data_IF_118616932204
#
_entry.id   IF_118616932204
#
_cell.length_a   1.000
_cell.length_b   1.000
_cell.length_c   1.000
_cell.angle_alpha   90.00
_cell.angle_beta   90.00
_cell.angle_gamma   90.00
#
_symmetry.space_group_name_H-M   'P 1'
#
loop_
_entity.id
_entity.type
_entity.pdbx_description
1 polymer ?
#
# COMPACT_ATOMS: atom_id res chain seq x y z
N UNK A 1 -7.01 18.10 -2.68
CA UNK A 1 -7.05 17.71 -4.10
C UNK A 1 -8.65 17.45 -4.74
N UNK A 2 -9.43 17.57 -4.36
CA UNK A 2 -10.93 17.69 -4.96
C UNK A 2 -11.33 18.96 -5.28
N UNK A 3 -10.79 19.97 -5.30
CA UNK A 3 -11.47 21.09 -5.45
C UNK A 3 -11.15 21.62 -7.35
N UNK A 4 -10.10 20.69 -7.95
CA UNK A 4 -10.00 20.56 -9.50
C UNK A 4 -10.37 19.09 -9.83
N UNK A 5 -10.15 19.33 -11.15
CA UNK A 5 -10.59 18.61 -12.00
C UNK A 5 -9.19 17.23 -11.79
N UNK A 6 -9.31 15.83 -11.58
CA UNK A 6 -9.01 14.90 -12.02
C UNK A 6 -7.37 14.80 -12.94
N UNK A 7 -7.65 15.14 -14.04
CA UNK A 7 -6.88 15.66 -15.20
C UNK A 7 -5.54 16.70 -14.60
N UNK A 8 -6.25 17.51 -13.68
CA UNK A 8 -5.40 18.68 -13.44
C UNK A 8 -4.26 17.87 -12.06
N UNK A 9 -4.96 17.95 -11.38
CA UNK A 9 -4.24 17.43 -9.74
C UNK A 9 -3.14 15.90 -10.16
N UNK A 10 -3.75 15.32 -11.00
CA UNK A 10 -3.22 13.98 -11.10
C UNK A 10 -2.46 14.24 -12.94
N UNK A 11 -2.08 15.54 -12.83
CA UNK A 11 -1.06 16.01 -14.26
C UNK A 11 -1.23 14.88 -15.02
N UNK A 12 -2.42 15.16 -15.82
CA UNK A 12 -2.50 14.54 -17.18
C UNK A 12 -1.64 15.34 -18.11
N UNK A 13 -1.33 15.95 -18.65
CA UNK A 13 -0.91 17.15 -19.06
C UNK A 13 1.31 16.77 -19.29
N UNK A 14 1.40 16.12 -18.12
CA UNK A 14 3.06 15.36 -17.83
C UNK A 14 3.44 17.08 -18.17
N UNK A 15 3.21 17.87 -17.25
CA UNK A 15 3.82 18.98 -17.29
C UNK A 15 4.69 18.74 -16.19
N UNK A 16 6.13 19.28 -15.95
CA UNK A 16 6.93 19.56 -14.90
C UNK A 16 6.09 20.45 -13.93
N UNK A 17 7.02 20.26 -13.12
CA UNK A 17 6.94 21.24 -12.15
C UNK A 17 7.89 22.57 -12.37
N UNK A 18 7.77 23.97 -12.76
CA UNK A 18 8.80 25.25 -13.34
C UNK A 18 10.05 25.19 -11.85
N UNK A 19 10.67 24.04 -11.66
CA UNK A 19 11.70 23.99 -10.83
C UNK A 19 12.61 22.56 -11.55
N UNK A 20 13.96 23.29 -11.04
CA UNK A 20 15.11 21.88 -11.61
C UNK A 20 15.26 21.06 -10.25
N UNK A 21 15.77 20.14 -11.19
CA UNK A 21 15.63 18.82 -10.35
C UNK A 21 16.34 19.04 -8.80
N UNK A 22 17.54 19.99 -8.35
CA UNK A 22 18.03 20.37 -7.36
C UNK A 22 17.05 21.35 -6.54
N UNK A 23 16.23 21.51 -7.05
CA UNK A 23 15.05 22.62 -6.38
C UNK A 23 14.09 21.98 -5.80
N UNK A 24 14.13 20.58 -6.06
CA UNK A 24 13.03 19.39 -6.22
C UNK A 24 12.65 19.23 -4.53
N UNK A 25 11.73 19.07 -4.34
CA UNK A 25 11.19 18.55 -2.54
C UNK A 25 12.11 16.85 -2.58
N UNK A 26 12.03 16.01 -3.38
CA UNK A 26 12.46 14.80 -3.38
C UNK A 26 14.25 14.80 -3.18
N UNK A 27 14.87 15.73 -3.79
CA UNK A 27 16.12 16.13 -4.02
C UNK A 27 16.60 16.90 -2.47
N UNK A 28 15.82 17.77 -1.94
CA UNK A 28 15.80 18.40 -0.51
C UNK A 28 16.36 17.30 0.17
N UNK A 29 15.14 16.38 0.29
CA UNK A 29 15.46 14.98 1.35
C UNK A 29 16.52 14.28 1.03
N UNK A 30 16.61 13.88 0.09
CA UNK A 30 17.87 13.01 -0.38
C UNK A 30 19.38 14.08 0.53
N UNK A 31 19.45 15.05 -0.13
CA UNK A 31 20.30 16.01 1.10
C UNK A 31 20.24 15.82 1.89
N UNK A 32 19.25 15.86 2.74
CA UNK A 32 19.29 16.27 4.21
C UNK A 32 19.50 14.68 4.53
N UNK A 33 19.07 13.78 3.79
CA UNK A 33 19.38 12.16 4.23
C UNK A 33 20.87 11.64 4.08
N UNK A 34 21.79 12.56 3.22
CA UNK A 34 23.31 12.80 2.72
C UNK A 34 23.99 13.16 4.03
N UNK A 35 23.51 14.19 4.31
CA UNK A 35 23.92 15.27 5.24
C UNK A 35 23.83 14.38 6.89
N UNK A 36 22.89 13.95 7.29
CA UNK A 36 22.70 13.08 8.18
C UNK A 36 23.68 12.17 8.16
N UNK A 37 23.66 11.32 7.18
CA UNK A 37 24.92 9.80 6.92
C UNK A 37 26.09 10.53 7.19
N UNK A 38 26.75 11.75 6.92
CA UNK A 38 28.29 12.39 6.57
C UNK A 38 28.24 12.71 8.54
N UNK A 39 27.32 13.30 9.16
CA UNK A 39 27.37 13.26 10.42
C UNK A 39 27.28 11.91 11.00
N UNK A 40 26.29 10.69 11.07
CA UNK A 40 26.36 9.74 11.77
C UNK A 40 27.86 8.82 11.72
N UNK A 41 28.64 8.91 9.92
CA UNK A 41 30.35 8.78 9.87
C UNK A 41 31.08 8.86 10.67
N UNK A 42 30.71 10.16 11.28
CA UNK A 42 31.55 11.32 11.94
C UNK A 42 31.88 10.82 13.26
N UNK A 43 30.86 10.24 14.02
CA UNK A 43 30.39 9.88 15.06
C UNK A 43 30.98 8.31 15.75
N UNK A 44 30.75 7.77 14.64
CA UNK A 44 31.09 6.09 14.55
C UNK A 44 30.00 5.44 15.66
N UNK A 45 28.75 6.07 16.14
CA UNK A 45 27.79 5.50 16.72
C UNK A 45 26.26 5.04 15.80
N UNK A 46 26.08 3.96 16.42
CA UNK A 46 24.89 3.46 15.40
C UNK A 46 23.98 4.09 14.94
N UNK A 47 23.70 4.03 14.00
CA UNK A 47 22.33 5.16 13.35
C UNK A 47 20.64 4.41 12.61
N UNK A 48 20.08 5.18 12.24
CA UNK A 48 18.82 5.14 12.63
C UNK A 48 18.14 6.41 11.06
N UNK A 49 17.82 5.77 9.95
CA UNK A 49 17.42 6.51 9.12
C UNK A 49 16.36 6.49 8.41
N UNK A 50 15.56 7.02 8.55
CA UNK A 50 13.66 7.25 7.66
C UNK A 50 13.92 8.17 6.74
N UNK A 51 14.42 7.73 5.55
CA UNK A 51 14.19 8.76 3.81
C UNK A 51 13.02 8.28 3.32
N UNK A 52 12.09 9.25 3.93
CA UNK A 52 10.88 9.00 3.37
C UNK A 52 10.24 10.43 2.34
N UNK A 53 10.50 9.62 1.22
CA UNK A 53 10.59 10.06 -0.08
C UNK A 53 9.34 10.35 -0.25
N UNK A 54 8.61 11.59 -0.82
CA UNK A 54 7.36 11.77 -1.33
C UNK A 54 6.60 11.37 -2.39
N UNK A 55 7.05 11.33 -3.59
CA UNK A 55 7.33 11.07 -5.10
C UNK A 55 6.78 9.85 -4.67
N UNK A 56 6.61 8.69 -5.75
CA UNK A 56 5.53 9.55 -6.83
C UNK A 56 3.90 9.59 -6.14
N UNK A 57 3.83 9.94 -4.92
CA UNK A 57 2.49 10.90 -4.57
C UNK A 57 1.68 11.82 -4.88
N UNK A 58 0.52 11.87 -5.61
CA UNK A 58 -0.26 13.12 -6.32
C UNK A 58 -0.04 14.14 -5.43
N UNK A 59 -0.04 15.48 -5.93
CA UNK A 59 0.73 15.71 -8.21
C UNK A 59 1.66 14.98 -8.19
N UNK A 60 1.46 14.09 -9.77
CA UNK A 60 2.52 13.88 -9.94
C UNK A 60 4.26 14.51 -10.11
N UNK A 61 4.32 15.02 -9.11
CA UNK A 61 5.37 15.85 -10.13
C UNK A 61 6.95 15.53 -9.89
N UNK A 62 8.06 16.37 -11.20
CA UNK A 62 8.54 15.76 -11.32
C UNK A 62 9.56 17.30 -12.36
N UNK A 63 10.90 17.07 -12.48
CA UNK A 63 11.85 18.59 -12.37
C UNK A 63 11.54 18.50 -13.90
N UNK A 64 12.01 19.75 -14.23
CA UNK A 64 11.88 20.55 -15.95
C UNK A 64 13.01 19.37 -16.90
N UNK A 65 13.84 18.74 -16.07
CA UNK A 65 14.74 18.40 -17.07
C UNK A 65 14.41 16.66 -17.28
N UNK A 66 12.94 16.30 -16.82
CA UNK A 66 12.44 14.95 -16.79
C UNK A 66 11.34 14.75 -17.94
N UNK A 67 11.23 16.49 -17.92
CA UNK A 67 9.84 16.78 -18.92
C UNK A 67 9.71 15.55 -19.91
N UNK A 68 10.68 15.08 -20.88
CA UNK A 68 10.83 13.94 -22.20
C UNK A 68 11.62 12.97 -21.54
N UNK A 69 11.32 12.25 -20.62
CA UNK A 69 11.88 11.37 -19.85
C UNK A 69 11.37 9.72 -20.24
N UNK A 70 9.75 9.98 -20.24
CA UNK A 70 8.80 9.10 -20.63
C UNK A 70 7.49 9.14 -21.58
N UNK A 71 7.60 8.68 -22.25
CA UNK A 71 6.96 8.93 -23.48
C UNK A 71 5.07 8.45 -22.95
N UNK A 72 4.16 9.37 -23.47
CA UNK A 72 2.81 9.63 -23.39
C UNK A 72 1.97 7.89 -23.80
N UNK A 73 2.31 7.44 -24.97
CA UNK A 73 2.04 6.72 -25.87
C UNK A 73 2.85 5.32 -25.57
N UNK A 74 3.74 5.43 -24.82
CA UNK A 74 4.18 4.19 -23.92
C UNK A 74 3.00 3.27 -23.49
N UNK A 75 2.38 3.63 -22.93
CA UNK A 75 1.00 2.90 -21.67
C UNK A 75 -0.20 2.89 -22.53
N UNK A 76 -1.03 1.67 -22.40
CA UNK A 76 -2.60 1.63 -22.78
C UNK A 76 -2.80 1.26 -21.16
N UNK A 77 -3.77 2.21 -21.56
CA UNK A 77 -4.63 2.37 -19.91
C UNK A 77 -5.01 1.23 -19.78
N UNK A 78 -5.09 0.61 -17.94
CA UNK A 78 -6.09 -0.83 -18.03
C UNK A 78 -7.10 -0.74 -18.04
N UNK A 79 -7.42 -1.73 -18.54
CA UNK A 79 -8.92 -2.33 -18.79
C UNK A 79 -9.87 -2.37 -17.26
N UNK A 80 -11.15 -1.63 -17.67
CA UNK A 80 -12.38 -1.74 -16.66
C UNK A 80 -13.34 -2.97 -16.68
N UNK A 81 -13.47 -3.73 -15.97
CA UNK A 81 -14.33 -5.09 -15.50
C UNK A 81 -15.86 -4.40 -15.92
N UNK A 82 -16.51 -5.71 -16.14
CA UNK A 82 -17.83 -5.63 -16.43
C UNK A 82 -18.85 -4.81 -15.04
N UNK A 83 -18.44 -5.37 -13.78
CA UNK A 83 -18.68 -5.24 -12.27
C UNK A 83 -18.03 -3.96 -12.06
N UNK A 84 -17.32 -3.11 -12.42
CA UNK A 84 -16.51 -1.93 -11.70
C UNK A 84 -17.50 -0.92 -12.16
N UNK A 85 -18.44 -0.29 -12.64
CA UNK A 85 -19.20 0.89 -12.96
C UNK A 85 -20.11 0.98 -11.82
N UNK A 86 -20.13 0.69 -10.55
CA UNK A 86 -20.50 0.68 -9.43
C UNK A 86 -19.54 1.86 -8.21
N UNK A 87 -18.52 1.12 -8.70
CA UNK A 87 -17.36 1.27 -7.60
C UNK A 87 -16.68 2.62 -8.07
N UNK A 88 -16.89 2.84 -9.11
CA UNK A 88 -15.77 3.92 -9.79
C UNK A 88 -16.11 5.48 -9.48
N UNK A 89 -14.88 5.88 -8.36
CA UNK A 89 -15.07 7.56 -8.39
C UNK A 89 -15.86 8.45 -9.19
N UNK A 90 -16.43 9.39 -9.24
CA UNK A 90 -16.84 10.10 -10.30
C UNK A 90 -15.92 10.90 -10.53
N UNK A 91 -15.54 11.63 -10.11
CA UNK A 91 -13.91 12.45 -10.61
C UNK A 91 -13.15 11.57 -11.62
N UNK A 92 -12.73 10.25 -11.67
CA UNK A 92 -12.26 9.91 -13.07
C UNK A 92 -13.11 9.31 -14.02
N UNK A 93 -14.10 9.56 -13.63
CA UNK A 93 -15.47 8.64 -15.09
C UNK A 93 -15.34 9.51 -16.13
N UNK A 94 -15.16 10.73 -16.37
CA UNK A 94 -14.80 12.01 -17.44
C UNK A 94 -13.50 11.54 -18.27
N UNK A 95 -12.64 10.66 -17.26
CA UNK A 95 -11.21 10.44 -18.12
C UNK A 95 -10.99 10.02 -19.71
N UNK A 96 -10.51 10.72 -20.40
CA UNK A 96 -10.29 10.39 -21.74
C UNK A 96 -9.02 9.59 -21.49
N UNK A 97 -8.98 8.40 -22.76
CA UNK A 97 -7.78 7.70 -23.20
C UNK A 97 -6.98 8.23 -22.52
N UNK A 98 -6.36 9.69 -23.31
CA UNK A 98 -4.80 10.44 -23.27
C UNK A 98 -4.49 10.95 -22.53
N UNK A 99 -6.19 11.29 -21.63
CA UNK A 99 -5.46 11.68 -19.90
C UNK A 99 -5.01 10.57 -19.04
N UNK A 100 -5.69 9.53 -19.17
CA UNK A 100 -5.45 8.28 -18.67
C UNK A 100 -3.74 8.12 -18.67
N UNK A 101 -3.44 8.06 -20.15
CA UNK A 101 -1.93 7.92 -20.51
C UNK A 101 -1.41 8.69 -19.94
N UNK A 102 -1.56 10.19 -20.14
CA UNK A 102 -1.07 11.18 -19.13
C UNK A 102 -0.76 11.26 -18.02
N UNK A 103 -1.63 10.90 -17.10
CA UNK A 103 -1.89 10.25 -15.79
C UNK A 103 -0.41 8.94 -15.30
N UNK A 104 -0.33 7.95 -16.04
CA UNK A 104 0.69 7.11 -15.89
C UNK A 104 1.88 7.25 -16.32
N UNK A 105 1.86 8.30 -17.22
CA UNK A 105 3.24 8.42 -17.97
C UNK A 105 4.14 9.38 -16.95
N UNK A 106 3.20 10.71 -16.39
CA UNK A 106 3.51 11.63 -15.23
C UNK A 106 4.09 10.62 -13.76
N UNK A 107 3.15 10.16 -13.49
CA UNK A 107 3.59 8.65 -12.18
C UNK A 107 4.90 8.19 -12.10
N UNK A 108 4.81 7.78 -13.41
CA UNK A 108 6.28 7.04 -13.96
C UNK A 108 7.72 7.49 -14.27
N UNK A 109 7.24 9.14 -14.36
CA UNK A 109 8.56 10.03 -14.47
C UNK A 109 8.91 10.39 -13.22
N UNK A 110 7.60 11.19 -12.40
CA UNK A 110 7.73 10.79 -10.71
C UNK A 110 8.15 9.61 -10.42
N UNK A 111 8.35 8.74 -10.28
CA UNK A 111 8.53 7.71 -10.28
C UNK A 111 10.13 7.63 -10.40
N UNK A 112 10.68 7.80 -11.65
CA UNK A 112 11.75 8.13 -11.54
C UNK A 112 13.00 8.86 -11.20
N UNK A 113 11.91 9.81 -10.93
CA UNK A 113 12.85 10.97 -10.24
C UNK A 113 13.24 10.60 -8.66
N UNK A 114 12.21 9.90 -8.08
CA UNK A 114 12.18 9.00 -7.04
C UNK A 114 13.19 8.21 -7.08
N UNK A 115 13.56 7.18 -8.08
CA UNK A 115 14.28 6.48 -7.84
C UNK A 115 15.86 6.73 -7.92
N UNK A 116 15.98 7.64 -8.50
CA UNK A 116 16.96 8.91 -8.78
C UNK A 116 17.54 9.55 -7.36
N UNK A 117 16.70 9.73 -6.91
CA UNK A 117 17.01 10.61 -5.32
C UNK A 117 17.32 9.62 -4.48
N UNK A 118 17.03 8.12 -4.26
CA UNK A 118 17.02 7.34 -3.42
C UNK A 118 18.14 6.80 -3.70
N UNK A 119 19.14 6.54 -5.19
CA UNK A 119 19.89 6.36 -5.73
C UNK A 119 21.42 7.38 -4.97
N UNK A 120 21.06 8.67 -5.04
CA UNK A 120 21.87 9.24 -4.00
C UNK A 120 22.69 9.35 -3.23
N UNK A 121 21.59 8.80 -2.55
CA UNK A 121 21.45 9.07 -0.87
C UNK A 121 22.17 7.35 -0.42
N UNK A 122 21.94 6.36 -1.57
CA UNK A 122 22.92 4.98 -1.64
C UNK A 122 24.41 5.25 -1.91
N UNK A 123 24.52 5.76 -2.94
CA UNK A 123 25.70 6.60 -3.38
C UNK A 123 26.94 7.21 -2.20
N UNK A 124 26.03 7.80 -1.67
CA UNK A 124 26.56 8.69 -0.31
C UNK A 124 27.09 7.63 0.54
N UNK A 125 25.97 6.39 0.85
CA UNK A 125 26.61 5.39 1.95
C UNK A 125 27.46 4.60 1.43
N UNK A 126 27.50 4.37 0.02
CA UNK A 126 29.10 3.71 -0.36
C UNK A 126 30.47 4.59 -0.53
N UNK A 127 30.06 5.95 -0.65
CA UNK A 127 30.66 6.73 -0.26
C UNK A 127 31.31 7.08 0.71
N UNK A 128 30.54 6.70 1.94
CA UNK A 128 31.78 6.86 3.25
C UNK A 128 31.31 5.48 4.42
N UNK A 129 31.32 4.24 2.97
CA UNK A 129 32.15 3.05 3.41
C UNK A 129 31.07 2.38 4.30
N UNK A 130 29.88 2.77 4.31
CA UNK A 130 28.43 2.22 5.47
C UNK A 130 27.67 1.78 5.11
N UNK A 131 28.22 1.09 3.50
CA UNK A 131 27.08 0.37 2.82
C UNK A 131 26.94 -1.13 3.42
N UNK A 132 28.43 -1.57 3.76
CA UNK A 132 28.45 -2.99 4.05
C UNK A 132 27.95 -3.45 5.64
N UNK A 133 27.75 -1.99 6.20
CA UNK A 133 27.61 -2.78 7.68
C UNK A 133 25.95 -1.91 8.12
N UNK A 134 24.84 -1.30 6.82
CA UNK A 134 23.92 -1.23 6.96
C UNK A 134 22.57 -2.02 6.80
N UNK A 135 22.10 -2.03 7.48
CA UNK A 135 20.49 -2.31 6.80
C UNK A 135 19.86 -1.91 6.22
N UNK A 136 19.59 -1.68 4.94
CA UNK A 136 18.78 -1.37 4.27
C UNK A 136 17.48 -2.01 3.97
N UNK A 137 16.53 -1.12 4.06
CA UNK A 137 15.09 -1.44 4.10
C UNK A 137 14.25 -0.28 2.92
N UNK A 138 14.03 -1.24 1.74
CA UNK A 138 12.78 -0.30 0.65
C UNK A 138 11.14 -1.06 0.82
N UNK A 139 10.25 0.14 0.80
CA UNK A 139 9.26 -0.30 1.17
C UNK A 139 8.13 0.80 1.05
N UNK A 140 7.01 0.93 -0.24
CA UNK A 140 6.29 1.50 0.35
C UNK A 140 5.08 1.58 1.27
N UNK A 141 3.95 2.49 1.54
CA UNK A 141 3.14 2.64 2.32
C UNK A 141 1.95 1.98 2.10
N UNK A 142 1.33 1.81 0.40
CA UNK A 142 0.64 1.34 -0.10
C UNK A 142 1.15 1.18 -1.86
N UNK A 143 0.00 0.58 -2.53
CA UNK A 143 0.19 0.54 -3.95
C UNK A 143 -0.25 1.81 -4.54
N UNK A 144 -0.59 1.43 -5.71
CA UNK A 144 -1.09 2.91 -6.63
C UNK A 144 -2.71 2.37 -7.78
N UNK A 145 -3.43 2.64 -7.97
CA UNK A 145 -4.32 1.91 -9.29
C UNK A 145 -3.94 3.15 -10.39
N UNK A 146 -3.79 3.08 -11.45
CA UNK A 146 -3.39 3.50 -12.37
C UNK A 146 -4.51 3.42 -13.60
N UNK A 147 -5.71 3.38 -13.21
CA UNK A 147 -6.66 3.30 -14.22
C UNK A 147 -7.54 2.00 -13.91
N UNK A 148 -6.23 0.84 -13.58
CA UNK A 148 -7.19 -0.09 -13.22
C UNK A 148 -8.45 -0.25 -12.22
N UNK A 149 -9.48 -0.81 -12.12
CA UNK A 149 -10.99 -0.65 -12.11
C UNK A 149 -11.78 0.39 -12.27
N UNK A 150 -11.17 1.53 -13.32
CA UNK A 150 -11.73 2.88 -13.10
C UNK A 150 -11.18 3.81 -12.38
N UNK A 151 -9.67 3.47 -11.52
CA UNK A 151 -9.49 3.96 -10.19
C UNK A 151 -8.08 4.78 -10.34
N UNK A 152 -7.92 5.96 -10.13
CA UNK A 152 -6.35 6.60 -9.83
C UNK A 152 -6.21 6.69 -8.51
N UNK A 153 -5.85 5.93 -7.61
CA UNK A 153 -5.80 6.45 -6.17
C UNK A 153 -5.77 4.39 -5.05
N UNK A 154 -5.92 4.65 -4.31
CA UNK A 154 -5.41 3.30 -3.52
C UNK A 154 -6.72 3.09 -2.43
N UNK A 155 -7.51 3.79 -2.05
CA UNK A 155 -8.60 3.87 -1.36
C UNK A 155 -9.85 2.76 -1.40
N UNK A 156 -9.39 1.27 -2.01
CA UNK A 156 -9.64 -0.04 -2.34
C UNK A 156 -9.20 -1.28 -1.73
N UNK A 157 -9.77 -2.35 -1.68
CA UNK A 157 -8.69 -3.87 -1.96
C UNK A 157 -8.41 -4.55 -2.88
N UNK A 158 -8.11 -3.95 -4.39
CA UNK A 158 -7.48 -5.02 -5.28
C UNK A 158 -5.82 -4.45 -4.77
N UNK A 159 -5.47 -5.32 -5.63
CA UNK A 159 -3.66 -5.46 -5.34
C UNK A 159 -3.01 -4.53 -5.93
N UNK A 160 -3.22 -4.33 -7.16
CA UNK A 160 -2.93 -2.96 -7.41
C UNK A 160 -2.55 -1.61 -6.50
N UNK A 161 -3.80 -1.64 -4.99
CA UNK A 161 -3.87 -0.56 -4.19
C UNK A 161 -3.02 -1.38 -2.89
N UNK A 162 -3.16 -2.44 -2.46
CA UNK A 162 -2.38 -3.38 -1.20
C UNK A 162 -0.99 -3.84 -1.87
N UNK A 163 -0.77 -4.19 -2.66
CA UNK A 163 0.71 -4.82 -2.86
C UNK A 163 2.17 -3.84 -3.32
N UNK A 164 2.82 -3.84 -2.16
CA UNK A 164 4.01 -3.06 -2.16
C UNK A 164 5.21 -4.02 -2.86
N UNK A 165 5.98 -2.85 -3.01
CA UNK A 165 7.52 -3.62 -2.79
C UNK A 165 8.32 -3.72 -1.42
N UNK A 166 9.14 -4.65 -1.57
CA UNK A 166 10.14 -4.86 -0.15
C UNK A 166 11.44 -5.50 -0.55
N UNK A 167 12.20 -4.97 -0.74
CA UNK A 167 13.47 -4.91 -0.49
C UNK A 167 14.28 -4.58 0.74
N UNK A 168 15.04 -5.92 0.81
CA UNK A 168 15.75 -5.87 2.31
C UNK A 168 17.51 -6.23 2.02
N UNK A 169 18.70 -5.29 1.94
CA UNK A 169 19.63 -5.88 2.05
C UNK A 169 20.83 -5.64 2.96
N UNK A 170 21.63 -6.38 3.58
CA UNK A 170 22.66 -6.19 4.84
C UNK A 170 23.40 -7.35 4.19
N UNK A 171 24.85 -6.71 3.47
CA UNK A 171 25.70 -7.68 3.06
C UNK A 171 26.32 -8.90 4.43
N UNK A 172 26.52 -9.85 4.04
CA UNK A 172 26.89 -10.90 4.83
C UNK A 172 25.66 -11.77 5.87
N UNK A 173 24.82 -10.79 5.74
CA UNK A 173 24.12 -11.24 6.51
C UNK A 173 22.31 -11.58 5.98
N UNK A 174 21.99 -11.06 5.21
CA UNK A 174 21.10 -11.21 3.94
C UNK A 174 21.06 -12.09 3.22
N UNK A 175 20.46 -13.38 2.55
CA UNK A 175 21.51 -13.66 1.77
C UNK A 175 20.49 -13.47 -0.09
N UNK A 176 21.02 -13.72 -0.65
CA UNK A 176 20.18 -12.91 -2.17
C UNK A 176 18.69 -13.82 -2.27
N UNK A 177 17.76 -13.43 -2.31
CA UNK A 177 16.68 -14.63 -3.66
C UNK A 177 15.40 -13.55 -3.60
N UNK A 178 14.60 -14.55 -4.17
CA UNK A 178 13.20 -13.74 -4.24
C UNK A 178 12.16 -14.61 -3.12
N UNK A 179 11.41 -14.49 -2.19
CA UNK A 179 10.63 -14.91 -1.77
C UNK A 179 8.84 -14.42 -1.93
N UNK A 180 8.36 -15.88 -2.09
CA UNK A 180 7.05 -15.89 -3.13
C UNK A 180 6.03 -15.71 -1.66
N UNK A 181 6.18 -16.18 -0.52
CA UNK A 181 5.20 -16.12 0.46
C UNK A 181 4.55 -15.04 0.96
N UNK A 182 3.73 -14.96 1.26
CA UNK A 182 2.88 -13.70 1.91
C UNK A 182 3.63 -13.25 3.25
N UNK A 183 3.43 -11.89 3.30
CA UNK A 183 4.11 -10.72 3.73
C UNK A 183 3.09 -10.03 4.37
N UNK A 184 3.44 -8.54 5.36
CA UNK A 184 2.65 -7.85 5.78
C UNK A 184 3.62 -7.16 5.60
N UNK A 185 2.85 -5.14 6.56
CA UNK A 185 3.81 -4.34 6.80
C UNK A 185 4.48 -4.68 8.66
N UNK A 186 2.98 -5.25 9.32
CA UNK A 186 3.45 -5.51 10.48
C UNK A 186 4.53 -6.66 10.64
N UNK A 187 5.13 -7.17 9.73
CA UNK A 187 6.25 -8.05 9.74
C UNK A 187 7.45 -7.51 9.81
N UNK A 188 8.01 -6.11 9.41
CA UNK A 188 8.80 -5.55 9.46
C UNK A 188 8.98 -5.13 11.04
N UNK A 189 8.48 -5.00 11.88
CA UNK A 189 8.87 -4.56 13.30
C UNK A 189 9.76 -5.94 14.10
N UNK A 190 8.77 -7.15 14.25
CA UNK A 190 9.61 -7.46 14.47
C UNK A 190 11.14 -8.30 14.09
N UNK A 191 11.16 -8.68 12.48
CA UNK A 191 12.42 -8.62 11.76
C UNK A 191 12.93 -7.66 12.19
N UNK A 192 13.31 -5.76 12.07
CA UNK A 192 14.10 -5.24 12.12
C UNK A 192 14.72 -5.93 13.99
N UNK A 193 13.85 -5.88 14.90
CA UNK A 193 14.14 -6.49 16.23
C UNK A 193 15.17 -7.73 16.11
N UNK A 194 14.97 -8.15 15.59
CA UNK A 194 15.31 -10.03 15.34
C UNK A 194 16.86 -9.57 14.67
N UNK A 195 16.53 -8.58 13.50
CA UNK A 195 17.90 -8.23 12.73
C UNK A 195 19.09 -7.73 13.93
N UNK A 196 18.61 -6.41 14.79
CA UNK A 196 19.25 -6.04 15.26
C UNK A 196 19.77 -6.18 16.80
N UNK A 197 19.04 -7.38 17.08
CA UNK A 197 18.99 -8.41 18.41
C UNK A 197 18.66 -7.03 19.57
N UNK A 198 17.82 -6.76 19.19
CA UNK A 198 17.01 -5.94 19.79
C UNK A 198 15.34 -6.83 20.41
N UNK A 199 15.33 -5.86 22.05
CA UNK A 199 13.68 -7.11 22.45
C UNK A 199 12.54 -6.61 22.15
N UNK A 200 11.85 -7.86 21.52
CA UNK A 200 10.15 -7.74 20.95
C UNK A 200 9.68 -6.80 21.98
N UNK A 201 8.73 -6.54 20.67
CA UNK A 201 7.50 -5.41 21.54
C UNK A 201 6.42 -5.95 22.52
N UNK A 202 5.82 -5.41 23.13
CA UNK A 202 4.84 -6.46 24.44
C UNK A 202 3.78 -6.06 23.50
N UNK A 203 3.73 -5.87 22.66
CA UNK A 203 2.35 -6.36 21.22
C UNK A 203 3.04 -6.70 19.66
N UNK A 204 2.94 -7.43 19.75
CA UNK A 204 3.28 -8.09 18.44
C UNK A 204 2.29 -8.66 17.14
N UNK A 205 1.99 -8.67 16.32
CA UNK A 205 0.88 -9.13 14.93
C UNK A 205 1.39 -9.70 14.23
N UNK A 206 2.73 -8.89 13.32
CA UNK A 206 3.58 -9.37 12.84
C UNK A 206 4.55 -10.96 13.12
N UNK A 207 5.44 -11.70 12.09
CA UNK A 207 5.90 -12.69 11.79
C UNK A 207 7.56 -11.74 11.45
N UNK A 208 8.30 -12.62 12.26
CA UNK A 208 9.64 -12.19 11.54
C UNK A 208 9.73 -12.90 10.57
N UNK A 209 10.59 -11.74 9.38
CA UNK A 209 10.57 -12.04 8.36
C UNK A 209 12.40 -13.17 8.21
N UNK A 210 12.73 -12.57 9.12
CA UNK A 210 14.43 -13.70 9.28
C UNK A 210 15.07 -14.70 8.68
N UNK A 211 14.31 -15.71 9.01
CA UNK A 211 14.37 -16.94 8.42
C UNK A 211 14.39 -16.86 6.66
N UNK A 212 13.38 -16.47 6.36
CA UNK A 212 13.51 -15.93 4.98
C UNK A 212 14.66 -15.07 4.75
N UNK A 213 15.22 -14.50 5.36
CA UNK A 213 16.54 -13.50 5.08
C UNK A 213 17.48 -14.51 5.14
N UNK A 214 17.58 -15.51 5.75
CA UNK A 214 18.52 -16.18 6.20
C UNK A 214 18.79 -17.32 5.16
N UNK A 215 18.03 -17.52 3.64
CA UNK A 215 17.61 -18.11 2.87
C UNK A 215 16.89 -19.70 3.33
N UNK A 216 16.10 -19.75 4.38
CA UNK A 216 15.20 -20.56 5.07
C UNK A 216 13.87 -20.18 5.04
N UNK A 217 13.04 -21.23 4.74
CA UNK A 217 11.30 -21.44 5.16
C UNK A 217 11.09 -21.73 6.40
N UNK A 218 10.38 -20.85 7.01
CA UNK A 218 9.59 -20.62 8.07
C UNK A 218 8.59 -22.15 8.48
N UNK A 219 8.46 -22.80 8.97
CA UNK A 219 8.09 -23.57 9.08
C UNK A 219 6.23 -23.60 9.10
N UNK A 220 5.64 -22.58 9.42
CA UNK A 220 4.39 -22.85 9.50
C UNK A 220 4.13 -21.03 8.20
N UNK A 221 4.57 -20.80 7.43
CA UNK A 221 4.44 -19.82 6.45
C UNK A 221 3.08 -19.48 6.44
N UNK A 222 3.41 -17.85 6.27
CA UNK A 222 2.04 -16.64 6.36
C UNK A 222 0.77 -17.86 4.93
N UNK A 223 -0.79 -18.38 5.41
CA UNK A 223 -1.13 -18.69 4.63
C UNK A 223 -2.23 -18.17 3.69
N UNK A 224 -2.36 -16.22 4.14
CA UNK A 224 -3.40 -15.31 3.57
C UNK A 224 -2.69 -14.21 4.71
N UNK A 225 -3.27 -12.47 4.22
CA UNK A 225 -2.87 -11.92 4.51
C UNK A 225 -4.26 -10.86 4.31
N UNK A 226 -3.96 -10.15 5.68
CA UNK A 226 -5.61 -8.76 5.87
C UNK A 226 -5.31 -7.63 5.66
N UNK A 227 -6.18 -6.69 5.64
CA UNK A 227 -6.10 -5.01 5.32
C UNK A 227 -7.39 -4.75 5.44
N UNK A 228 -7.56 -3.32 5.69
CA UNK A 228 -8.59 -2.69 6.53
C UNK A 228 -8.93 -1.70 5.53
N UNK A 229 -9.77 -1.14 5.12
CA UNK A 229 -10.11 0.39 4.83
C UNK A 229 -11.73 0.93 5.53
N UNK A 230 -11.51 1.37 6.93
CA UNK A 230 -12.42 1.33 7.87
C UNK A 230 -13.11 2.59 6.98
N UNK A 231 -12.73 3.68 6.66
CA UNK A 231 -13.14 4.99 6.19
C UNK A 231 -14.77 4.91 5.08
N UNK A 232 -14.19 3.15 4.58
CA UNK A 232 -15.65 2.64 3.79
C UNK A 232 -16.53 1.15 4.67
N UNK A 233 -15.56 1.14 5.94
CA UNK A 233 -15.93 -0.16 6.86
C UNK A 233 -16.02 -1.39 6.20
N UNK A 234 -14.72 -1.20 5.22
CA UNK A 234 -14.44 -1.96 4.32
C UNK A 234 -12.90 -3.17 5.22
N UNK A 235 -13.13 -4.87 5.00
CA UNK A 235 -11.72 -5.61 5.11
C UNK A 235 -11.64 -6.80 3.93
N UNK A 236 -10.73 -6.45 3.88
CA UNK A 236 -10.24 -7.44 2.43
C UNK A 236 -9.21 -8.71 3.41
N UNK A 237 -9.20 -9.89 2.25
CA UNK A 237 -8.36 -11.19 3.00
C UNK A 237 -7.91 -11.73 2.02
N UNK A 238 -6.93 -12.41 1.72
CA UNK A 238 -6.16 -12.52 0.07
C UNK A 238 -5.69 -13.66 0.61
N UNK A 239 -6.03 -15.18 0.00
CA UNK A 239 -4.87 -16.13 0.27
C UNK A 239 -4.25 -16.68 -1.38
N UNK A 240 -3.29 -17.77 -1.32
CA UNK A 240 -2.99 -17.90 -2.90
C UNK A 240 -4.25 -17.95 -3.88
N UNK A 241 -4.83 -18.64 -3.80
CA UNK A 241 -6.21 -18.30 -4.86
C UNK A 241 -7.28 -17.27 -4.19
N UNK A 242 -7.82 -17.11 -3.39
CA UNK A 242 -9.31 -16.50 -3.08
C UNK A 242 -8.63 -15.52 -2.55
N UNK A 243 -9.72 -14.17 -3.42
CA UNK A 243 -9.76 -12.83 -2.22
C UNK A 243 -11.20 -12.36 -2.12
N UNK A 244 -11.17 -11.89 -1.27
CA UNK A 244 -12.58 -11.70 -0.18
C UNK A 244 -12.50 -9.59 -0.21
N UNK A 245 -13.49 -9.28 -0.68
CA UNK A 245 -13.84 -8.00 -0.01
C UNK A 245 -15.28 -8.11 0.71
N UNK A 246 -15.08 -7.94 1.83
CA UNK A 246 -16.73 -7.67 2.62
C UNK A 246 -16.37 -6.14 3.24
N UNK A 247 -17.71 -5.60 2.82
CA UNK A 247 -18.15 -4.52 3.07
C UNK A 247 -19.58 -3.96 4.30
N UNK A 248 -19.55 -3.42 5.38
CA UNK A 248 -21.23 -3.29 5.89
C UNK A 248 -21.56 -2.54 4.81
N UNK A 249 -21.16 -1.62 4.08
CA UNK A 249 -21.66 -0.53 3.95
C UNK A 249 -22.68 0.48 3.90
N UNK A 250 -22.65 0.65 5.50
CA UNK A 250 -23.62 1.13 6.23
C UNK A 250 -23.28 2.79 5.97
N UNK A 251 -22.05 3.46 6.16
CA UNK A 251 -20.94 4.07 6.19
C UNK A 251 -21.16 5.03 4.98
N UNK A 252 -21.79 6.33 4.78
CA UNK A 252 -21.16 7.08 3.56
C UNK A 252 -19.75 7.64 3.11
N UNK A 253 -19.81 7.51 2.09
CA UNK A 253 -18.42 8.03 1.64
C UNK A 253 -17.95 9.15 1.58
N UNK A 254 -17.21 9.45 2.30
CA UNK A 254 -16.75 10.98 2.48
C UNK A 254 -15.49 11.18 2.33
N UNK A 255 -14.75 10.07 1.78
CA UNK A 255 -13.40 10.00 1.58
C UNK A 255 -12.89 11.08 0.48
N UNK A 256 -14.00 11.83 -0.24
CA UNK A 256 -13.78 12.60 -1.63
C UNK A 256 -14.27 11.67 -2.58
N UNK A 257 -13.83 10.19 -2.83
CA UNK A 257 -14.27 9.62 -4.10
C UNK A 257 -15.27 9.18 -3.95
N UNK A 258 -16.65 9.81 -4.00
CA UNK A 258 -18.02 9.04 -4.16
C UNK A 258 -18.19 8.78 -5.29
N UNK A 259 -19.04 7.53 -5.48
CA UNK A 259 -19.56 6.52 -6.64
C UNK A 259 -20.92 7.38 -6.71
N UNK A 260 -21.86 6.83 -7.80
CA UNK A 260 -23.32 6.79 -7.89
C UNK A 260 -23.90 7.02 -6.68
N UNK A 261 -23.55 5.66 -6.20
CA UNK A 261 -23.73 4.87 -5.11
C UNK A 261 -22.92 4.79 -3.44
N UNK A 262 -22.80 6.33 -2.67
CA UNK A 262 -22.44 6.70 -2.23
C UNK A 262 -22.57 5.95 -0.29
N UNK A 263 -23.74 5.59 -0.41
CA UNK A 263 -23.86 4.26 0.36
C UNK A 263 -24.30 2.86 0.01
N UNK A 264 -23.28 1.92 -0.39
CA UNK A 264 -23.48 0.93 -1.32
C UNK A 264 -24.58 -0.09 -0.57
N UNK A 265 -24.73 -0.12 0.75
CA UNK A 265 -25.20 -1.24 1.53
C UNK A 265 -24.37 -2.78 1.54
N UNK A 266 -24.33 -2.97 2.56
CA UNK A 266 -23.69 -4.78 2.84
C UNK A 266 -23.46 -5.23 1.26
N UNK A 267 -21.70 -5.79 1.11
CA UNK A 267 -21.62 -6.56 0.08
C UNK A 267 -20.69 -7.30 0.44
N UNK A 268 -20.70 -7.96 -0.46
CA UNK A 268 -19.65 -9.49 -0.43
C UNK A 268 -18.80 -9.73 -1.77
N UNK A 269 -17.83 -9.45 -1.95
CA UNK A 269 -17.09 -10.06 -3.96
C UNK A 269 -16.20 -11.32 -3.15
N UNK A 270 -16.05 -12.17 -4.02
CA UNK A 270 -14.96 -13.44 -3.87
C UNK A 270 -14.01 -13.03 -5.18
N UNK A 271 -13.22 -13.26 -5.74
CA UNK A 271 -12.43 -13.15 -6.66
C UNK A 271 -11.55 -14.70 -6.49
N UNK A 272 -11.49 -15.50 -7.93
CA UNK A 272 -10.48 -16.66 -8.07
C UNK A 272 -9.41 -15.99 -8.69
N UNK A 273 -8.18 -15.72 -7.69
CA UNK A 273 -7.13 -15.47 -8.47
C UNK A 273 -6.17 -16.00 -9.37
N UNK A 274 -6.89 -17.47 -8.95
CA UNK A 274 -6.21 -18.31 -10.53
C UNK A 274 -6.83 -18.61 -11.73
N UNK A 275 -7.69 -18.17 -11.77
CA UNK A 275 -8.70 -17.74 -13.39
C UNK A 275 -9.15 -16.63 -13.55
N UNK A 276 -8.74 -15.43 -12.58
CA UNK A 276 -9.11 -14.01 -12.46
C UNK A 276 -8.34 -13.33 -11.90
N UNK A 277 -6.69 -13.32 -12.05
CA UNK A 277 -5.76 -12.43 -11.54
C UNK A 277 -6.39 -11.41 -11.56
N UNK A 278 -7.16 -11.13 -12.43
CA UNK A 278 -7.14 -9.12 -12.64
C UNK A 278 -8.68 -8.84 -12.01
N UNK A 279 -8.78 -9.92 -10.62
CA UNK A 279 -9.95 -9.47 -10.19
C UNK A 279 -11.18 -8.73 -10.85
N UNK A 280 -11.81 -9.23 -11.83
CA UNK A 280 -13.00 -8.64 -12.98
C UNK A 280 -14.26 -9.45 -12.26
N UNK A 281 -14.40 -10.91 -11.97
CA UNK A 281 -15.42 -11.36 -11.97
C UNK A 281 -15.93 -11.61 -10.51
N UNK A 282 -16.80 -10.99 -9.97
CA UNK A 282 -17.28 -11.47 -8.53
C UNK A 282 -17.93 -13.22 -8.51
N UNK A 283 -17.25 -14.02 -7.70
CA UNK A 283 -17.93 -15.44 -7.48
C UNK A 283 -18.18 -15.83 -6.35
N UNK A 284 -18.68 -14.85 -5.33
CA UNK A 284 -19.30 -15.21 -4.35
C UNK A 284 -20.63 -15.85 -4.04
N UNK A 285 -21.29 -15.53 -5.13
CA UNK A 285 -22.90 -15.80 -4.87
C UNK A 285 -22.27 -17.40 -5.41
N UNK A 286 -21.74 -17.75 -5.94
CA UNK A 286 -21.52 -19.16 -6.88
C UNK A 286 -20.22 -20.25 -5.94
N UNK A 287 -20.06 -19.45 -4.62
CA UNK A 287 -19.04 -20.18 -3.85
C UNK A 287 -19.34 -19.35 -2.54
N UNK A 288 -20.91 -19.47 -1.89
CA UNK A 288 -20.95 -19.24 -0.58
C UNK A 288 -20.15 -19.96 0.66
N UNK A 289 -19.65 -21.16 0.51
CA UNK A 289 -19.15 -21.78 1.11
C UNK A 289 -17.46 -21.39 1.87
N UNK A 290 -16.95 -20.99 0.57
CA UNK A 290 -15.72 -20.23 0.17
C UNK A 290 -15.83 -18.61 1.28
N UNK A 291 -16.60 -18.01 0.62
CA UNK A 291 -17.24 -16.84 1.33
C UNK A 291 -17.20 -16.81 2.94
N UNK A 292 -18.05 -17.89 3.63
CA UNK A 292 -18.16 -18.04 4.96
C UNK A 292 -16.69 -18.51 5.70
N UNK A 293 -16.04 -19.44 4.96
CA UNK A 293 -15.13 -19.36 5.29
C UNK A 293 -13.79 -18.87 5.50
N UNK A 294 -13.49 -17.99 4.74
CA UNK A 294 -12.62 -16.73 4.64
C UNK A 294 -12.67 -15.56 5.48
N UNK A 295 -14.75 -15.34 5.83
CA UNK A 295 -14.98 -14.28 6.57
C UNK A 295 -15.08 -15.00 7.89
N UNK A 296 -14.75 -16.55 8.55
CA UNK A 296 -14.42 -16.79 9.40
C UNK A 296 -13.03 -16.37 9.53
N UNK A 297 -11.93 -16.43 8.72
CA UNK A 297 -10.87 -16.20 8.89
C UNK A 297 -10.35 -14.85 9.51
N UNK A 298 -10.95 -13.97 8.63
CA UNK A 298 -11.17 -12.35 9.03
C UNK A 298 -11.51 -12.14 10.65
N UNK A 299 -12.52 -13.14 10.80
CA UNK A 299 -13.50 -13.18 12.30
C UNK A 299 -12.48 -13.25 13.47
N UNK A 300 -11.52 -14.28 13.45
CA UNK A 300 -10.58 -14.83 14.25
C UNK A 300 -9.40 -13.95 14.57
N UNK A 301 -8.82 -13.52 13.31
CA UNK A 301 -7.93 -12.30 13.28
C UNK A 301 -8.28 -11.11 13.90
N UNK A 302 -9.53 -10.50 13.66
CA UNK A 302 -10.25 -9.49 14.69
C UNK A 302 -10.62 -10.07 15.72
N UNK A 303 -10.69 -11.09 16.36
CA UNK A 303 -10.57 -11.44 17.56
C UNK A 303 -9.42 -12.03 18.12
N UNK A 304 -8.59 -11.90 17.57
CA UNK A 304 -6.90 -11.82 17.63
C UNK A 304 -6.67 -10.61 18.48
N UNK A 305 -6.53 -9.86 17.36
CA UNK A 305 -5.89 -9.09 16.91
C UNK A 305 -6.62 -7.28 17.87
N UNK A 306 -7.94 -7.32 17.21
CA UNK A 306 -8.78 -5.88 17.74
C UNK A 306 -8.52 -5.66 19.48
N UNK A 307 -8.49 -4.47 19.61
CA UNK A 307 -8.48 -3.65 20.57
C UNK A 307 -9.33 -3.81 21.61
N UNK A 308 -10.83 -3.65 20.68
CA UNK A 308 -12.11 -4.05 21.53
C UNK A 308 -12.61 -5.17 21.32
N UNK A 309 -11.68 -6.55 21.08
CA UNK A 309 -12.36 -7.81 20.91
C UNK A 309 -13.00 -8.57 22.25
N UNK A 310 -12.83 -7.58 23.10
CA UNK A 310 -13.63 -8.34 24.33
C UNK A 310 -14.83 -7.75 24.51
N UNK A 311 -15.12 -6.71 23.84
CA UNK A 311 -16.64 -5.83 23.82
C UNK A 311 -17.56 -6.38 22.43
N UNK A 312 -16.74 -7.69 21.93
CA UNK A 312 -17.81 -8.47 20.74
C UNK A 312 -19.01 -8.54 21.38
N UNK A 313 -20.06 -8.21 20.51
CA UNK A 313 -22.00 -8.77 21.32
C UNK A 313 -22.04 -10.48 20.76
N UNK A 314 -22.51 -11.15 22.14
CA UNK A 314 -22.24 -12.42 22.27
C UNK A 314 -23.45 -13.15 21.26
N UNK A 315 -24.71 -12.10 20.51
CA UNK A 315 -25.50 -12.94 19.94
C UNK A 315 -25.65 -12.21 18.54
N UNK A 316 -24.62 -11.77 18.33
CA UNK A 316 -24.46 -11.25 16.93
C UNK A 316 -24.16 -12.14 15.12
N UNK A 317 -24.18 -13.27 15.71
CA UNK A 317 -23.47 -14.46 14.77
C UNK A 317 -22.49 -13.76 13.71
N UNK A 318 -22.15 -14.79 13.23
CA UNK A 318 -20.76 -14.50 12.49
C UNK A 318 -20.57 -13.27 11.21
N UNK A 319 -21.51 -13.00 11.01
CA UNK A 319 -21.52 -11.79 10.50
C UNK A 319 -21.69 -10.63 11.01
N UNK A 320 -22.73 -11.01 12.16
CA UNK A 320 -22.76 -9.32 12.96
C UNK A 320 -21.20 -9.14 13.90
N UNK A 321 -20.59 -10.15 14.09
CA UNK A 321 -19.53 -10.10 15.14
C UNK A 321 -18.17 -9.61 14.19
N UNK A 322 -18.11 -9.95 12.88
CA UNK A 322 -17.09 -9.45 11.66
C UNK A 322 -17.99 -7.97 11.70
N UNK A 323 -19.09 -7.17 11.50
CA UNK A 323 -19.16 -5.98 11.25
C UNK A 323 -18.75 -5.03 12.16
N UNK A 324 -18.81 -5.65 13.47
CA UNK A 324 -18.65 -4.82 14.96
C UNK A 324 -17.16 -4.24 14.31
N UNK A 325 -16.57 -4.72 13.75
CA UNK A 325 -15.06 -4.29 14.26
C UNK A 325 -14.93 -3.28 12.73
N UNK A 326 -15.46 -3.53 12.04
CA UNK A 326 -15.51 -2.10 10.62
C UNK A 326 -15.36 -0.95 10.86
N UNK A 327 -16.49 -0.37 11.63
CA UNK A 327 -16.59 1.36 11.63
C UNK A 327 -15.47 1.33 12.12
N UNK A 328 -15.21 2.89 11.65
CA UNK A 328 -14.07 3.43 12.15
C UNK A 328 -14.24 4.17 13.83
N UNK A 329 -12.86 4.16 14.52
CA UNK A 329 -12.80 4.16 15.73
C UNK A 329 -12.72 5.86 16.50
N UNK A 330 -12.71 6.46 15.88
CA UNK A 330 -12.37 8.00 15.46
C UNK A 330 -13.43 8.66 15.92
N UNK A 331 -14.56 8.55 15.91
CA UNK A 331 -15.94 8.77 16.27
C UNK A 331 -16.52 8.70 17.82
N UNK A 332 -15.51 8.26 18.55
CA UNK A 332 -15.88 8.09 19.46
C UNK A 332 -16.45 9.51 19.98
N UNK A 333 -17.50 9.59 20.64
CA UNK A 333 -17.72 11.10 21.34
C UNK A 333 -16.75 11.64 22.71
N UNK A 334 -16.04 12.60 23.04
CA UNK A 334 -15.02 12.78 23.52
C UNK A 334 -15.31 12.53 25.12
N UNK A 335 -14.43 11.72 25.83
CA UNK A 335 -15.06 10.95 27.16
C UNK A 335 -15.35 12.03 27.97
N UNK A 336 -16.40 12.25 28.64
CA UNK A 336 -17.60 12.67 29.30
C UNK A 336 -16.21 12.61 30.67
N UNK A 337 -15.77 13.74 30.58
CA UNK A 337 -15.08 14.08 32.04
C UNK A 337 -15.84 14.06 33.10
#
# INVERSE_FOLDING_TARGET
>A
PFATPAREWLNAGKLPLPRKDEDMRGTYIARQSMKYLEEAASTGKPFALWCSLQEPHSPFDFPVEDRNLIDLGSFEPPRVGPEDAWQIPLIFRDLTREEKQGIIAAYYTSAAFMDRNFGRVLDKLRQLRLDENTLIVYTADHGYCLGHHGRFEKHCGYDSALRVPLLMSLPGRIRPGVIRDFTEHLDLAPTLLELLDAPPLPVQHGQSLAPYLQGRRPEKPRRHIISEYLENEEAFLRTDRWKLIHSTGRRERLDGYKTDNPTPGRYTKLYDLQKDPGEFHDVSATHPKVVAELQKVLLERFRATHPERDREPSQSGDIGALEFYLPPRDNAPPARA
#
